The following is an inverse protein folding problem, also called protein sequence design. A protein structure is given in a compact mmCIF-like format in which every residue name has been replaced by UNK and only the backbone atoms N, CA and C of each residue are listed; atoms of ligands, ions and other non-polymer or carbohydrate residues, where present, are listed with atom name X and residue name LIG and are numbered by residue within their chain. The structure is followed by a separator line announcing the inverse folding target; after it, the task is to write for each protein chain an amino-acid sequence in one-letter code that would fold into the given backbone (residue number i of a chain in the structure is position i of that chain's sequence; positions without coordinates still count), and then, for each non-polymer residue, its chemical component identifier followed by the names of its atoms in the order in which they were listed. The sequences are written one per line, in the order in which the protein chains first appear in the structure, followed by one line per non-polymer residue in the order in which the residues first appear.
data_IF_009232144001
#
_entry.id   IF_009232144001
#
_cell.length_a   1.000
_cell.length_b   1.000
_cell.length_c   1.000
_cell.angle_alpha   90.00
_cell.angle_beta   90.00
_cell.angle_gamma   90.00
#
_symmetry.space_group_name_H-M   'P 1'
#
loop_
_entity.id
_entity.type
_entity.pdbx_description
1 polymer ?
#
# COMPACT_ATOMS: atom_id res chain seq x y z
N UNK A 1 -6.83 -5.73 24.66
CA UNK A 1 -6.31 -4.77 23.64
C UNK A 1 -7.50 -4.77 22.50
N UNK A 2 -8.13 -3.15 22.16
CA UNK A 2 -8.84 -3.25 20.75
C UNK A 2 -7.82 -3.42 19.75
N UNK A 3 -9.10 -4.11 18.22
CA UNK A 3 -7.78 -4.55 17.32
C UNK A 3 -7.66 -3.19 16.90
N UNK A 4 -6.10 -3.42 16.40
CA UNK A 4 -5.53 -2.23 15.91
C UNK A 4 -5.70 -2.61 13.94
N UNK A 5 -6.33 -0.98 14.01
CA UNK A 5 -6.75 -1.46 12.46
C UNK A 5 -5.33 -0.74 11.57
N UNK A 6 -5.02 -0.86 10.07
CA UNK A 6 -4.17 -0.47 9.33
C UNK A 6 -4.76 -0.50 7.97
N UNK A 7 -4.70 0.86 6.90
CA UNK A 7 -4.99 0.93 5.61
C UNK A 7 -3.77 -0.14 4.63
N UNK A 8 -3.96 -0.79 4.08
CA UNK A 8 -2.90 -1.95 2.85
C UNK A 8 -3.42 -0.96 1.84
N UNK A 9 -2.57 -0.34 0.93
CA UNK A 9 -2.80 0.29 -0.80
C UNK A 9 -1.89 -0.68 -1.55
N UNK A 10 -2.75 -1.35 -2.27
CA UNK A 10 -1.73 -2.54 -2.77
C UNK A 10 -1.54 -2.52 -4.30
N UNK A 11 -0.38 -1.98 -5.17
CA UNK A 11 -0.37 -2.47 -6.65
C UNK A 11 -1.15 -0.93 -7.37
N UNK A 12 -0.84 -0.10 -6.60
CA UNK A 12 -1.64 1.23 -6.99
C UNK A 12 -0.52 2.33 -7.84
N UNK A 13 0.30 1.38 -8.83
CA UNK A 13 1.22 1.82 -9.82
C UNK A 13 0.84 1.88 -11.23
N UNK A 14 1.94 3.27 -11.52
CA UNK A 14 1.06 4.17 -12.95
C UNK A 14 0.55 2.59 -14.13
N UNK A 15 1.69 1.81 -14.12
CA UNK A 15 1.25 0.46 -15.01
C UNK A 15 0.42 0.12 -14.96
N UNK A 16 0.09 -0.35 -13.17
CA UNK A 16 -1.07 -1.37 -12.42
C UNK A 16 -2.68 -0.11 -13.38
N UNK A 17 -2.64 0.64 -12.75
CA UNK A 17 -3.53 1.89 -13.01
C UNK A 17 -4.01 1.90 -14.41
N UNK A 18 -2.89 1.95 -15.26
CA UNK A 18 -3.15 2.15 -17.08
C UNK A 18 -4.35 1.22 -17.44
N UNK A 19 -3.89 0.02 -17.03
CA UNK A 19 -4.81 -1.33 -17.16
C UNK A 19 -6.09 -1.43 -16.37
N UNK A 20 -6.03 -0.63 -15.55
CA UNK A 20 -7.40 -0.69 -14.66
C UNK A 20 -8.85 -0.43 -14.72
N UNK A 21 -10.13 -1.22 -14.75
CA UNK A 21 -11.71 -0.79 -14.98
C UNK A 21 -11.63 0.17 -14.03
N UNK A 22 -11.96 1.47 -14.61
CA UNK A 22 -12.62 2.74 -13.64
C UNK A 22 -11.64 3.10 -12.43
N UNK A 23 -10.36 3.33 -13.54
CA UNK A 23 -9.07 3.87 -12.41
C UNK A 23 -9.09 4.83 -11.74
N UNK A 24 -9.76 5.91 -12.38
CA UNK A 24 -9.94 7.27 -11.95
C UNK A 24 -10.41 7.19 -10.45
N UNK A 25 -11.87 6.45 -10.69
CA UNK A 25 -12.73 6.79 -9.54
C UNK A 25 -11.96 5.76 -8.29
N UNK A 26 -11.23 4.88 -8.64
CA UNK A 26 -11.06 3.62 -7.75
C UNK A 26 -9.51 4.47 -7.17
N UNK A 27 -8.91 5.35 -8.03
CA UNK A 27 -7.75 6.45 -7.28
C UNK A 27 -8.37 7.16 -6.13
N UNK A 28 -9.14 7.93 -6.46
CA UNK A 28 -10.38 8.89 -6.09
C UNK A 28 -10.54 8.28 -4.75
N UNK A 29 -11.33 7.22 -4.70
CA UNK A 29 -11.46 6.49 -3.67
C UNK A 29 -10.59 6.39 -2.59
N UNK A 30 -9.31 5.16 -3.21
CA UNK A 30 -8.28 4.98 -2.10
C UNK A 30 -7.87 6.34 -1.95
N UNK A 31 -7.93 7.63 -1.91
CA UNK A 31 -6.96 9.01 -1.87
C UNK A 31 -7.57 9.31 -0.74
N UNK A 32 -9.40 9.19 -0.70
CA UNK A 32 -10.14 9.33 0.36
C UNK A 32 -10.25 9.19 1.47
N UNK A 33 -9.94 7.31 1.63
CA UNK A 33 -9.58 6.54 2.63
C UNK A 33 -8.34 6.34 3.00
N UNK A 34 -7.27 6.68 2.11
CA UNK A 34 -6.15 7.27 2.84
C UNK A 34 -6.00 8.08 3.82
N UNK A 35 -7.10 9.55 2.79
CA UNK A 35 -6.82 10.70 4.21
C UNK A 35 -7.55 10.47 5.41
N UNK A 36 -8.63 9.72 5.16
CA UNK A 36 -9.68 9.50 6.85
C UNK A 36 -8.83 8.58 7.48
N UNK A 37 -7.79 7.30 6.67
CA UNK A 37 -7.10 6.68 7.67
C UNK A 37 -5.84 8.08 8.85
N UNK A 38 -5.61 8.59 7.85
CA UNK A 38 -4.01 9.47 8.45
C UNK A 38 -4.93 10.20 9.54
N UNK A 39 -6.05 10.61 9.43
CA UNK A 39 -7.26 12.03 10.12
C UNK A 39 -7.19 11.22 11.35
N UNK A 40 -7.57 9.47 11.13
CA UNK A 40 -7.55 9.17 12.04
C UNK A 40 -6.75 8.40 13.17
N UNK A 41 -5.35 8.45 12.62
CA UNK A 41 -4.22 8.16 13.31
C UNK A 41 -4.18 6.29 12.70
N UNK A 42 -4.71 5.66 11.90
CA UNK A 42 -4.73 4.45 11.66
C UNK A 42 -3.34 4.88 10.31
N UNK A 43 -2.43 3.79 10.71
CA UNK A 43 -1.43 3.48 9.63
C UNK A 43 -2.23 3.29 8.26
N UNK A 44 -1.08 4.12 7.12
CA UNK A 44 -1.43 3.58 6.23
C UNK A 44 -0.01 3.30 5.56
N UNK A 45 0.13 1.66 4.56
CA UNK A 45 0.90 1.20 4.35
C UNK A 45 1.07 0.78 2.80
N UNK A 46 1.95 1.13 1.50
CA UNK A 46 2.13 1.08 0.53
C UNK A 46 2.64 -0.24 0.28
N UNK A 47 1.86 -1.22 -0.86
CA UNK A 47 2.87 -2.24 -1.40
C UNK A 47 2.98 -2.01 -2.84
N UNK A 48 3.90 -2.11 -3.57
CA UNK A 48 4.26 -1.84 -4.95
C UNK A 48 4.97 -3.41 -5.11
N UNK A 49 4.19 -4.33 -6.04
CA UNK A 49 5.03 -5.20 -7.17
C UNK A 49 6.14 -4.65 -7.86
N UNK A 50 6.87 -5.52 -7.59
CA UNK A 50 8.21 -5.48 -8.42
C UNK A 50 8.62 -7.01 -9.38
N UNK A 51 8.60 -7.04 -10.19
CA UNK A 51 9.28 -8.28 -11.62
C UNK A 51 9.68 -7.96 -12.03
N UNK A 52 10.10 -8.71 -13.08
CA UNK A 52 10.78 -8.32 -14.55
C UNK A 52 10.22 -7.16 -15.45
N UNK A 53 8.74 -7.49 -15.63
CA UNK A 53 7.89 -6.23 -15.76
C UNK A 53 7.64 -4.57 -15.18
N UNK A 54 8.16 -5.44 -14.05
CA UNK A 54 7.74 -3.51 -12.60
C UNK A 54 8.98 -3.48 -12.45
N UNK A 55 9.96 -2.82 -13.08
CA UNK A 55 11.17 -2.48 -12.44
C UNK A 55 11.41 -1.38 -11.89
N UNK A 56 12.20 -1.00 -10.83
CA UNK A 56 12.41 -0.18 -10.11
C UNK A 56 12.63 1.29 -10.68
N UNK A 57 11.86 2.27 -10.26
CA UNK A 57 12.52 3.81 -10.62
C UNK A 57 12.19 3.76 -12.22
N UNK A 58 11.67 2.64 -12.86
CA UNK A 58 10.78 2.81 -14.12
C UNK A 58 9.18 4.32 -13.65
N UNK A 59 8.85 5.20 -14.91
CA UNK A 59 7.57 5.92 -14.32
C UNK A 59 6.50 4.35 -14.18
N UNK A 60 6.57 3.48 -14.71
CA UNK A 60 5.35 2.66 -14.74
C UNK A 60 5.17 1.87 -13.36
N UNK A 61 6.55 1.93 -12.63
CA UNK A 61 6.89 1.48 -11.28
C UNK A 61 6.38 2.26 -10.21
N UNK A 62 5.97 3.62 -10.60
CA UNK A 62 5.75 4.44 -9.23
C UNK A 62 4.11 4.57 -8.98
N UNK A 63 4.39 4.87 -7.81
CA UNK A 63 2.79 4.86 -7.16
C UNK A 63 2.57 5.95 -7.80
N UNK A 64 0.92 6.17 -8.42
CA UNK A 64 0.16 6.86 -9.27
C UNK A 64 0.70 8.61 -8.27
N UNK A 65 0.65 9.38 -8.67
CA UNK A 65 0.83 10.97 -8.01
C UNK A 65 -0.28 10.89 -7.14
N UNK A 66 -1.49 10.61 -7.59
CA UNK A 66 -2.80 11.11 -6.65
C UNK A 66 -2.64 10.21 -4.97
N UNK A 67 -1.95 9.47 -4.88
CA UNK A 67 -1.82 8.33 -3.80
C UNK A 67 -0.18 8.26 -3.15
N UNK A 68 0.51 9.50 -3.81
CA UNK A 68 2.05 9.66 -3.61
C UNK A 68 1.97 9.01 -1.93
N UNK A 69 2.79 8.21 -1.47
CA UNK A 69 2.75 8.27 0.15
C UNK A 69 3.76 9.49 0.81
N UNK A 70 3.23 9.94 1.83
CA UNK A 70 3.34 10.95 2.77
C UNK A 70 4.43 10.55 3.38
N UNK A 71 4.63 12.06 4.47
CA UNK A 71 5.64 11.39 5.54
C UNK A 71 5.14 10.92 6.53
N UNK A 72 5.76 9.59 7.39
CA UNK A 72 4.90 8.75 8.16
C UNK A 72 4.21 7.67 7.20
N UNK A 73 4.26 7.25 6.17
CA UNK A 73 3.36 6.06 5.53
C UNK A 73 4.71 4.87 5.17
N UNK A 74 4.61 3.82 5.37
CA UNK A 74 5.26 2.63 5.35
C UNK A 74 5.37 2.29 3.74
N UNK A 75 6.14 2.24 3.17
CA UNK A 75 6.25 1.67 1.54
C UNK A 75 7.34 0.15 1.37
N UNK A 76 6.84 -0.39 0.71
CA UNK A 76 7.28 -2.25 0.50
C UNK A 76 7.27 -2.47 -0.73
N UNK A 77 8.14 -3.29 -1.09
CA UNK A 77 8.13 -3.73 -2.38
C UNK A 77 8.12 -5.24 -2.46
N UNK A 78 7.26 -6.42 -3.36
CA UNK A 78 7.14 -7.42 -2.94
C UNK A 78 7.46 -8.10 -4.38
N UNK A 79 7.97 -9.31 -4.17
CA UNK A 79 8.51 -10.39 -5.32
C UNK A 79 7.66 -10.96 -5.85
N UNK A 80 6.86 -11.88 -4.83
CA UNK A 80 6.04 -12.96 -5.60
C UNK A 80 4.72 -13.61 -4.41
N UNK A 81 4.41 -13.19 -3.57
CA UNK A 81 3.00 -13.72 -3.10
C UNK A 81 2.08 -13.23 -1.66
N UNK A 82 1.07 -12.83 -1.64
CA UNK A 82 0.55 -12.67 -0.35
C UNK A 82 -0.80 -13.82 -0.03
N UNK A 83 -0.14 -14.97 0.63
CA UNK A 83 -1.13 -16.27 0.63
C UNK A 83 -2.19 -15.86 1.79
N UNK A 84 -3.45 -16.12 1.64
CA UNK A 84 -4.42 -16.72 2.79
C UNK A 84 -5.26 -17.99 2.69
N UNK A 85 -5.52 -19.33 3.65
CA UNK A 85 -6.49 -18.66 4.07
C UNK A 85 -6.43 -19.20 5.50
N UNK A 86 -6.93 -18.17 6.46
CA UNK A 86 -6.86 -18.13 8.21
C UNK A 86 -6.72 -16.93 8.52
N UNK A 87 -5.21 -16.54 8.55
CA UNK A 87 -4.70 -15.66 8.85
C UNK A 87 -3.12 -15.32 8.68
N UNK A 88 -2.64 -13.98 8.83
CA UNK A 88 -1.29 -13.25 8.19
C UNK A 88 -0.79 -12.46 7.21
N UNK A 89 -0.28 -11.87 7.45
CA UNK A 89 0.61 -10.77 6.77
C UNK A 89 1.54 -10.33 7.47
N UNK A 90 2.47 -10.48 7.30
CA UNK A 90 4.43 -9.61 7.55
C UNK A 90 5.01 -9.43 7.11
N UNK A 91 5.01 -8.01 7.37
CA UNK A 91 6.08 -7.26 6.66
C UNK A 91 7.08 -6.75 7.72
N UNK A 92 8.46 -7.07 7.68
CA UNK A 92 9.85 -6.41 8.21
C UNK A 92 11.07 -6.70 7.56
N UNK A 93 11.95 -6.06 7.65
CA UNK A 93 12.35 -4.75 7.36
C UNK A 93 13.12 -4.03 6.29
N UNK A 94 12.83 -2.77 6.15
CA UNK A 94 13.46 -1.90 6.37
C UNK A 94 12.60 -0.87 6.95
N UNK A 95 12.22 -1.29 8.59
CA UNK A 95 11.60 0.12 9.95
C UNK A 95 11.19 -0.60 10.58
N UNK A 96 10.85 -0.83 11.43
CA UNK A 96 10.41 -1.50 12.45
C UNK A 96 9.06 -0.85 12.91
N UNK A 97 8.00 -1.67 12.67
CA UNK A 97 6.44 -1.09 12.98
C UNK A 97 5.78 -2.13 13.92
N UNK A 98 6.02 -1.86 15.42
CA UNK A 98 5.96 -2.70 16.52
C UNK A 98 4.66 -2.42 17.03
N UNK A 99 3.63 -3.07 16.93
CA UNK A 99 2.40 -3.05 17.48
C UNK A 99 2.40 -4.39 18.22
N UNK A 100 2.47 -3.68 19.94
CA UNK A 100 2.40 -4.30 21.28
C UNK A 100 1.06 -4.13 21.80
N UNK A 101 0.09 -5.46 22.30
CA UNK A 101 -1.12 -5.37 22.87
C UNK A 101 -0.77 -4.15 24.19
N UNK A 102 -2.52 -3.71 24.42
CA UNK A 102 -2.75 -2.71 25.26
C UNK A 102 -2.58 -3.72 26.88
#
# INVERSE_FOLDING_TARGET
MPPRSALLVIDMQNATVALAYRAAETVAAIAGLSARARAAGVPVVVVRQRDESMVPGTEGWQVVPELTPREGDSVNALYRSIGWPGRRVRLRAAADVELSPA
#
